data_IF_217688463302
#
_entry.id   IF_217688463302
#
_cell.length_a   1.000
_cell.length_b   1.000
_cell.length_c   1.000
_cell.angle_alpha   90.00
_cell.angle_beta   90.00
_cell.angle_gamma   90.00
#
_symmetry.space_group_name_H-M   'P 1'
#
loop_
_entity.id
_entity.type
_entity.pdbx_description
1 polymer ?
#
# COMPACT_ATOMS: atom_id res chain seq x y z
N UNK A 1 -5.86 5.03 -15.09
CA UNK A 1 -4.67 4.85 -14.54
C UNK A 1 -3.36 5.09 -15.18
N UNK A 2 -2.46 5.87 -15.04
CA UNK A 2 -1.46 6.34 -16.38
C UNK A 2 -0.47 5.36 -16.23
N UNK A 3 0.69 4.85 -17.32
CA UNK A 3 1.90 4.18 -16.58
C UNK A 3 2.76 4.67 -15.69
N UNK A 4 2.87 5.50 -15.66
CA UNK A 4 4.05 6.64 -14.47
C UNK A 4 3.23 6.17 -13.36
N UNK A 5 1.41 6.31 -13.45
CA UNK A 5 1.43 6.34 -11.31
C UNK A 5 1.12 4.37 -11.61
N UNK A 6 1.26 3.42 -12.32
CA UNK A 6 1.39 2.13 -11.95
C UNK A 6 2.47 2.07 -11.56
N UNK A 7 3.71 2.74 -12.14
CA UNK A 7 5.19 2.94 -12.18
C UNK A 7 5.56 3.31 -10.53
N UNK A 8 4.78 3.96 -10.03
CA UNK A 8 4.81 5.08 -8.90
C UNK A 8 4.48 4.06 -7.46
N UNK A 9 3.11 3.42 -8.01
CA UNK A 9 2.38 2.48 -7.26
C UNK A 9 3.55 1.53 -6.62
N UNK A 10 4.26 1.11 -7.88
CA UNK A 10 5.39 -0.53 -8.21
C UNK A 10 5.78 -0.20 -6.95
N UNK A 11 6.54 1.20 -6.98
CA UNK A 11 7.71 1.45 -6.22
C UNK A 11 7.68 1.59 -4.65
N UNK A 12 6.42 2.21 -4.74
CA UNK A 12 5.55 1.64 -2.90
C UNK A 12 6.08 0.82 -2.57
N UNK A 13 5.22 -0.24 -3.65
CA UNK A 13 4.48 -1.10 -2.96
C UNK A 13 6.36 -2.38 -2.92
N UNK A 14 7.19 -1.98 -3.40
CA UNK A 14 8.33 -2.47 -3.69
C UNK A 14 8.86 -2.20 -2.63
N UNK A 15 8.82 -1.15 -1.87
CA UNK A 15 9.63 -0.15 -0.75
C UNK A 15 8.66 -0.82 0.85
N UNK A 16 7.55 -1.16 0.83
CA UNK A 16 6.72 -1.35 1.52
C UNK A 16 6.48 -2.94 2.02
N UNK A 17 6.80 -3.80 1.02
CA UNK A 17 6.24 -5.21 0.69
C UNK A 17 6.97 -6.06 0.36
N UNK A 18 8.15 -5.68 -0.03
CA UNK A 18 9.34 -6.52 -0.47
C UNK A 18 9.50 -7.66 0.21
N UNK A 19 9.86 -8.75 -0.29
CA UNK A 19 9.81 -10.26 0.53
C UNK A 19 8.68 -10.87 1.17
N UNK A 20 7.51 -9.74 1.03
CA UNK A 20 6.43 -10.47 1.35
C UNK A 20 5.93 -11.50 0.39
N UNK A 21 4.76 -12.24 0.66
CA UNK A 21 3.80 -13.18 -0.10
C UNK A 21 3.27 -12.06 -1.52
N UNK A 22 3.20 -13.01 -3.27
CA UNK A 22 2.64 -11.89 -3.96
C UNK A 22 1.39 -11.22 -3.84
N UNK A 23 0.25 -11.51 -2.79
CA UNK A 23 -0.85 -11.13 -2.27
C UNK A 23 -0.42 -10.46 -1.56
N UNK A 24 -0.07 -10.00 -0.21
CA UNK A 24 1.09 -9.25 0.27
C UNK A 24 1.28 -7.77 -0.47
N UNK A 25 1.73 -8.09 -1.46
CA UNK A 25 2.08 -7.07 -2.64
C UNK A 25 1.10 -6.06 -3.22
N UNK A 26 0.34 -7.79 -3.55
CA UNK A 26 -1.48 -7.10 -4.32
C UNK A 26 -1.93 -6.02 -2.76
N UNK A 27 -1.90 -6.38 -2.04
CA UNK A 27 -2.37 -5.84 -0.66
C UNK A 27 -2.19 -4.56 -0.57
N UNK A 28 -0.99 -3.98 -0.79
CA UNK A 28 -0.42 -2.65 -0.63
C UNK A 28 -0.47 -1.74 -1.69
N UNK A 29 -0.88 -2.13 -2.81
CA UNK A 29 -1.30 -1.50 -3.90
C UNK A 29 -2.57 -1.28 -3.79
N UNK A 30 -3.81 -2.13 -3.33
CA UNK A 30 -5.26 -2.49 -2.91
C UNK A 30 -5.50 -1.09 -1.85
N UNK A 31 -4.60 -0.72 -0.63
CA UNK A 31 -5.18 -0.23 0.13
C UNK A 31 -4.91 1.83 -0.41
N UNK A 32 -3.56 1.83 -1.24
CA UNK A 32 -3.77 3.00 -2.23
C UNK A 32 -4.91 3.28 -2.65
N UNK A 33 -5.39 2.26 -3.59
CA UNK A 33 -6.83 2.21 -4.23
C UNK A 33 -7.84 2.44 -3.72
N UNK A 34 -7.88 2.32 -2.52
CA UNK A 34 -9.30 2.05 -1.38
C UNK A 34 -8.89 3.42 -0.89
N UNK A 35 -8.36 3.77 -1.01
CA UNK A 35 -7.44 5.65 -0.42
C UNK A 35 -8.17 6.96 -1.27
N UNK A 36 -7.71 6.20 -2.68
CA UNK A 36 -8.68 6.97 -3.92
C UNK A 36 -10.06 6.82 -3.89
N UNK A 37 -10.81 6.12 -3.33
CA UNK A 37 -11.85 6.04 -3.40
C UNK A 37 -12.69 6.02 -1.84
N UNK A 38 -12.28 6.58 -1.40
CA UNK A 38 -12.64 7.10 -0.07
C UNK A 38 -12.39 8.73 -0.07
N UNK A 39 -13.56 9.12 0.58
CA UNK A 39 -13.81 10.56 0.79
C UNK A 39 -12.75 11.16 1.91
N UNK A 40 -12.32 10.02 2.90
CA UNK A 40 -11.46 10.76 3.35
C UNK A 40 -9.51 10.99 3.02
N UNK A 41 -9.95 10.71 1.88
CA UNK A 41 -8.07 10.91 1.24
C UNK A 41 -8.06 11.27 0.00
N UNK A 42 -7.23 11.47 -1.06
CA UNK A 42 -6.81 12.31 -1.80
C UNK A 42 -7.39 11.14 -2.93
N UNK A 43 -7.69 11.36 -4.22
CA UNK A 43 -8.10 10.81 -5.34
C UNK A 43 -7.54 10.26 -6.06
N UNK A 44 -5.70 10.63 -6.17
CA UNK A 44 -5.02 10.21 -7.36
C UNK A 44 -3.76 9.24 -6.54
N UNK A 45 -3.21 8.67 -7.32
CA UNK A 45 -1.93 7.72 -7.10
C UNK A 45 -0.69 8.63 -6.28
N UNK A 46 -0.69 9.54 -7.02
CA UNK A 46 0.56 10.62 -6.44
C UNK A 46 -0.01 10.88 -5.24
N UNK A 47 -1.10 11.32 -5.10
CA UNK A 47 -1.59 12.72 -4.08
C UNK A 47 -1.70 11.59 -2.90
N UNK A 48 -1.94 10.51 -2.84
CA UNK A 48 -2.22 9.11 -1.84
C UNK A 48 -0.98 9.07 -1.31
N UNK A 49 0.17 8.44 -2.37
CA UNK A 49 1.47 8.19 -1.91
C UNK A 49 2.21 8.94 -1.15
N UNK A 50 1.98 10.68 -1.82
CA UNK A 50 2.98 11.96 -1.17
C UNK A 50 2.05 12.89 -0.19
N UNK A 51 1.21 11.92 0.56
CA UNK A 51 0.30 12.77 1.75
C UNK A 51 1.42 12.48 2.95
N UNK A 52 1.67 13.59 3.59
CA UNK A 52 2.72 13.79 4.84
C UNK A 52 2.47 12.38 5.54
N UNK A 53 3.40 11.75 5.83
CA UNK A 53 3.22 10.63 7.05
C UNK A 53 2.90 10.03 6.86
N UNK A 54 2.42 9.48 5.57
CA UNK A 54 1.65 8.15 5.11
C UNK A 54 2.48 6.77 4.67
N UNK A 55 3.59 7.07 4.28
CA UNK A 55 4.67 6.33 4.05
C UNK A 55 6.05 7.03 4.09
N UNK A 56 6.66 6.03 4.75
CA UNK A 56 8.11 5.87 5.42
C UNK A 56 8.67 6.26 3.81
N UNK A 57 8.67 5.63 3.06
CA UNK A 57 9.54 5.31 1.46
C UNK A 57 9.78 7.01 1.07
N UNK A 58 8.64 7.49 1.62
CA UNK A 58 8.35 8.50 0.50
C UNK A 58 9.39 10.03 1.20
N UNK A 59 9.22 9.73 2.60
CA UNK A 59 10.35 10.70 3.72
C UNK A 59 11.42 10.10 3.63
N UNK A 60 11.97 8.93 3.42
CA UNK A 60 13.59 8.24 3.02
C UNK A 60 13.75 8.32 2.14
N UNK A 61 13.33 8.59 0.89
CA UNK A 61 13.42 9.06 -0.57
C UNK A 61 13.94 7.71 -1.02
N UNK A 62 13.05 6.00 -0.48
CA UNK A 62 13.40 4.91 -0.88
C UNK A 62 12.69 4.85 -2.20
N UNK A 63 11.09 5.67 -2.17
CA UNK A 63 10.47 6.15 -3.44
C UNK A 63 11.15 5.72 -4.79
N UNK A 64 12.08 6.70 -4.93
CA UNK A 64 12.70 6.34 -6.08
C UNK A 64 13.53 4.94 -6.73
N UNK A 65 13.53 4.42 -5.70
CA UNK A 65 14.44 2.73 -5.69
C UNK A 65 13.44 2.16 -7.61
N UNK A 66 13.86 1.66 -7.86
CA UNK A 66 13.44 1.00 -9.18
C UNK A 66 12.42 -0.01 -9.35
N UNK A 67 11.38 -0.13 -9.12
CA UNK A 67 10.44 -1.26 -8.77
C UNK A 67 10.21 -2.74 -9.24
N UNK A 68 10.49 -4.31 -8.18
CA UNK A 68 10.66 -5.01 -8.98
C UNK A 68 9.71 -5.56 -10.03
N UNK A 69 9.94 -6.78 -10.23
CA UNK A 69 9.01 -6.82 -11.72
C UNK A 69 7.65 -7.91 -10.63
N UNK A 70 7.77 -8.32 -9.62
CA UNK A 70 6.72 -8.86 -8.96
C UNK A 70 6.31 -7.80 -8.36
N UNK A 71 6.39 -6.61 -8.38
CA UNK A 71 6.33 -5.04 -7.39
C UNK A 71 4.90 -4.50 -8.86
N UNK A 72 5.43 -4.31 -10.03
CA UNK A 72 4.82 -4.40 -11.27
C UNK A 72 3.66 -4.83 -11.15
N UNK A 73 3.92 -6.18 -11.67
CA UNK A 73 2.83 -6.94 -11.42
C UNK A 73 1.68 -6.75 -10.41
N UNK A 74 1.80 -6.85 -9.21
CA UNK A 74 1.29 -6.53 -8.19
C UNK A 74 0.33 -5.29 -8.52
N UNK A 75 1.40 -3.81 -8.89
CA UNK A 75 0.71 -2.86 -9.35
C UNK A 75 -0.84 -2.57 -10.29
N UNK A 76 -0.19 -3.75 -11.01
CA UNK A 76 -1.11 -3.69 -12.16
C UNK A 76 -2.20 -4.56 -11.51
N UNK A 77 -2.12 -5.57 -10.90
CA UNK A 77 -3.19 -6.54 -10.39
C UNK A 77 -4.23 -5.32 -9.08
N UNK A 78 -3.49 -4.62 -8.47
CA UNK A 78 -4.27 -3.82 -7.74
C UNK A 78 -5.42 -2.78 -8.41
N UNK A 79 -4.37 -1.97 -9.51
CA UNK A 79 -5.01 -0.83 -10.86
C UNK A 79 -6.09 -2.12 -11.17
N UNK A 80 -6.18 -2.85 -11.19
CA UNK A 80 -7.23 -3.79 -12.32
C UNK A 80 -8.89 -4.50 -11.16
N UNK A 81 -8.38 -3.94 -10.02
CA UNK A 81 -9.50 -3.77 -8.52
C UNK A 81 -9.10 -4.94 -8.05
N UNK A 82 -7.85 -5.48 -8.16
CA UNK A 82 -7.69 -7.04 -6.93
C UNK A 82 -7.57 -6.36 -6.04
N UNK A 83 -8.06 -7.00 -5.07
CA UNK A 83 -8.09 -6.28 -3.26
C UNK A 83 -8.30 -7.67 -2.46
N UNK A 84 -7.23 -8.07 -1.97
CA UNK A 84 -7.16 -8.94 -1.04
C UNK A 84 -7.28 -8.89 0.70
N UNK A 85 -7.50 -7.53 0.27
CA UNK A 85 -8.09 -6.89 2.53
C UNK A 85 -9.05 -6.65 2.18
N UNK A 86 -10.05 -6.88 1.56
CA UNK A 86 -11.08 -6.54 1.36
C UNK A 86 -11.96 -5.19 2.11
N UNK A 87 -11.04 -3.82 0.87
CA UNK A 87 -11.47 -2.90 1.63
C UNK A 87 -10.63 -1.77 2.78
N UNK A 88 -9.60 -2.15 2.74
CA UNK A 88 -8.79 -1.56 3.93
C UNK A 88 -8.33 -0.20 3.57
N UNK A 89 -7.76 0.11 4.78
CA UNK A 89 -7.46 1.79 4.35
C UNK A 89 -6.00 2.00 5.17
N UNK A 90 -5.30 1.24 5.80
CA UNK A 90 -4.26 1.21 6.21
C UNK A 90 -3.63 -0.51 6.35
N UNK A 91 -2.63 -0.45 6.70
CA UNK A 91 -1.31 -1.61 7.24
C UNK A 91 -0.52 -1.55 8.10
N UNK A 92 -0.18 -1.95 8.78
CA UNK A 92 0.85 -2.25 9.70
C UNK A 92 1.94 -3.45 10.07
N UNK A 93 3.34 -3.41 10.54
CA UNK A 93 3.60 -4.66 10.99
C UNK A 93 3.38 -4.64 12.80
N UNK A 94 2.47 -5.63 13.06
CA UNK A 94 2.45 -5.88 14.66
C UNK A 94 3.49 -6.17 15.41
N UNK A 95 5.18 -6.49 14.41
CA UNK A 95 6.22 -7.01 15.17
C UNK A 95 6.95 -5.27 15.57
N UNK A 96 6.90 -4.69 14.19
CA UNK A 96 7.47 -3.44 14.13
C UNK A 96 6.55 -2.01 15.03
N UNK A 97 5.53 -1.84 15.28
CA UNK A 97 4.18 -0.97 15.37
C UNK A 97 3.82 -1.43 16.58
N UNK A 98 3.62 0.16 17.55
CA UNK A 98 3.26 0.37 19.10
C UNK A 98 1.61 1.13 18.85
N UNK A 99 1.72 1.79 17.47
CA UNK A 99 0.63 2.78 17.57
C UNK A 99 -0.93 2.64 17.75
N UNK A 100 -1.24 2.96 19.07
CA UNK A 100 -2.36 2.84 19.49
C UNK A 100 -3.73 3.08 18.49
N UNK A 101 -2.87 3.93 17.45
CA UNK A 101 -4.15 4.32 17.10
C UNK A 101 -4.32 3.25 15.82
N UNK A 102 -3.57 2.77 14.76
CA UNK A 102 -3.13 1.42 14.11
C UNK A 102 -4.18 0.31 14.84
N UNK A 103 -3.62 0.21 16.47
CA UNK A 103 -4.19 -1.13 16.91
C UNK A 103 -5.74 -1.39 17.16
N UNK A 104 -6.59 0.31 17.31
CA UNK A 104 -7.68 -0.07 17.65
C UNK A 104 -8.65 0.33 16.12
N UNK A 105 -7.74 0.19 15.38
CA UNK A 105 -8.78 -0.29 13.66
C UNK A 105 -9.19 -1.40 13.84
N UNK A 106 -10.56 -1.41 13.35
CA UNK A 106 -11.34 -2.91 13.21
C UNK A 106 -10.18 -3.87 12.12
N UNK A 107 -10.09 -4.65 12.39
CA UNK A 107 -9.21 -5.75 11.59
C UNK A 107 -9.87 -6.19 10.38
N UNK A 108 -9.23 -6.25 9.11
CA UNK A 108 -9.72 -7.34 8.52
C UNK A 108 -9.12 -8.27 7.79
N UNK A 109 -7.70 -8.23 7.57
CA UNK A 109 -6.89 -9.65 7.47
C UNK A 109 -5.45 -9.02 7.82
N UNK A 110 -4.61 -10.73 7.87
CA UNK A 110 -3.29 -10.64 8.01
C UNK A 110 -2.56 -11.25 7.00
N UNK A 111 -1.74 -10.87 5.73
CA UNK A 111 -1.40 -11.45 4.71
C UNK A 111 0.55 -10.96 5.25
N UNK A 112 1.04 -12.07 5.03
CA UNK A 112 2.62 -12.08 5.32
C UNK A 112 2.60 -11.18 6.78
N UNK A 113 3.89 -10.20 7.18
CA UNK A 113 3.97 -9.79 8.16
C UNK A 113 3.17 -8.59 8.09
N UNK A 114 1.99 -7.76 7.70
CA UNK A 114 1.35 -7.11 7.57
C UNK A 114 -0.13 -7.48 8.18
N UNK A 115 -0.68 -6.46 9.40
CA UNK A 115 -1.76 -6.56 9.60
C UNK A 115 -2.60 -5.24 8.78
N UNK A 116 -3.75 -5.66 8.22
CA UNK A 116 -4.45 -4.71 7.14
C UNK A 116 -5.90 -4.18 7.70
N UNK A 117 -6.49 -2.95 8.08
CA UNK A 117 -7.50 -2.65 8.97
C UNK A 117 -8.22 -1.35 7.97
N UNK A 118 -9.53 -0.95 8.73
CA UNK A 118 -10.50 0.28 7.59
C UNK A 118 -10.23 1.06 9.23
#
# INVERSE_FOLDING_TARGET
>A
MSESDIRLLARLITAEARGQPYAGQVAVGAVVMNRMRSKSFPDSVRAVIYQPGQFEPVANGHINTEPTETALKAARAAAAGEDPTGGALYFFNPAKTSNAFLWRRPHKVTIGDHRFTS
#
